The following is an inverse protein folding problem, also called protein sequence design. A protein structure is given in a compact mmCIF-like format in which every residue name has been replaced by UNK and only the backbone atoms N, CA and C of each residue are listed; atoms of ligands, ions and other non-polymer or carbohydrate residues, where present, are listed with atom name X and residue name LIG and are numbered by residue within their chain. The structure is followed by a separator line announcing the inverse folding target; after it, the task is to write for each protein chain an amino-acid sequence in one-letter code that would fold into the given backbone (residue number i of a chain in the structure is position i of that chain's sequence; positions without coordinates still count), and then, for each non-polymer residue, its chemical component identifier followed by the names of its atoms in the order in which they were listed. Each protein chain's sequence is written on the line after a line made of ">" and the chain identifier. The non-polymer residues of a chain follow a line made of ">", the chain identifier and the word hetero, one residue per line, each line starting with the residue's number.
data_IF_844029158208
#
_entry.id   IF_844029158208
#
_cell.length_a   1.000
_cell.length_b   1.000
_cell.length_c   1.000
_cell.angle_alpha   90.00
_cell.angle_beta   90.00
_cell.angle_gamma   90.00
#
_symmetry.space_group_name_H-M   'P 1'
#
loop_
_entity.id
_entity.type
_entity.pdbx_description
1 polymer ?
#
# COMPACT_ATOMS: atom_id res chain seq x y z
N UNK A 1 5.74 -15.51 14.10
CA UNK A 1 5.02 -14.82 13.59
C UNK A 1 5.11 -14.05 12.61
N UNK A 2 4.15 -13.65 11.44
CA UNK A 2 4.38 -12.60 10.61
C UNK A 2 4.46 -11.05 11.11
N UNK A 3 4.14 -10.89 11.86
CA UNK A 3 4.05 -9.87 13.30
C UNK A 3 5.41 -9.57 13.48
N UNK A 4 6.20 -10.63 14.00
CA UNK A 4 7.29 -10.11 14.56
C UNK A 4 8.70 -10.07 13.27
N UNK A 5 8.21 -11.06 12.59
CA UNK A 5 9.66 -10.71 11.55
C UNK A 5 9.23 -9.66 10.91
N UNK A 6 7.98 -8.95 10.44
CA UNK A 6 7.79 -7.28 10.28
C UNK A 6 8.58 -6.28 11.04
N UNK A 7 8.13 -6.31 12.41
CA UNK A 7 9.37 -5.47 13.40
C UNK A 7 10.62 -5.66 13.03
N UNK A 8 11.38 -6.97 12.71
CA UNK A 8 12.63 -6.87 12.49
C UNK A 8 13.05 -6.16 10.86
N UNK A 9 12.45 -6.14 10.63
CA UNK A 9 12.30 -5.96 9.50
C UNK A 9 12.47 -3.78 9.20
N UNK A 10 11.64 -3.59 9.89
CA UNK A 10 10.94 -2.14 10.41
C UNK A 10 12.68 -1.65 11.22
N UNK A 11 12.46 -2.21 12.17
CA UNK A 11 13.81 -2.06 12.78
C UNK A 11 15.27 -1.54 12.37
N UNK A 12 16.00 -2.44 11.06
CA UNK A 12 16.86 -2.66 10.14
C UNK A 12 16.65 -1.19 9.55
N UNK A 13 15.69 -1.02 8.95
CA UNK A 13 14.96 -0.32 8.28
C UNK A 13 15.11 0.82 8.69
N UNK A 14 14.43 1.67 10.06
CA UNK A 14 14.45 2.94 10.70
C UNK A 14 16.05 3.18 11.46
N UNK A 15 16.62 1.95 11.53
CA UNK A 15 18.30 1.74 11.83
C UNK A 15 19.46 2.47 10.69
N UNK A 16 19.21 2.38 9.70
CA UNK A 16 19.74 2.34 8.01
C UNK A 16 19.21 3.75 7.86
N UNK A 17 17.75 4.56 8.02
CA UNK A 17 17.27 5.72 7.81
C UNK A 17 17.68 6.67 8.68
N UNK A 18 17.83 6.58 9.61
CA UNK A 18 17.89 7.44 10.77
C UNK A 18 16.76 8.42 11.40
N UNK A 19 17.12 9.13 12.45
CA UNK A 19 15.32 9.85 13.06
C UNK A 19 15.48 11.25 12.06
N UNK A 20 16.52 11.92 12.02
CA UNK A 20 16.24 13.21 11.11
C UNK A 20 15.54 13.01 9.88
N UNK A 21 16.11 12.03 8.86
CA UNK A 21 15.59 11.30 7.07
C UNK A 21 13.73 11.13 7.59
N UNK A 22 14.12 10.11 8.80
CA UNK A 22 12.08 9.73 9.06
C UNK A 22 11.23 10.67 8.97
N UNK A 23 11.64 11.82 10.34
CA UNK A 23 10.87 12.81 10.39
C UNK A 23 10.83 13.60 9.12
N UNK A 24 11.76 13.79 8.53
CA UNK A 24 11.29 14.49 6.88
C UNK A 24 10.28 13.80 5.93
N UNK A 25 10.69 12.27 5.82
CA UNK A 25 9.61 11.34 5.10
C UNK A 25 8.15 11.40 5.93
N UNK A 26 8.05 11.28 6.99
CA UNK A 26 7.00 11.76 7.53
C UNK A 26 6.28 12.80 7.50
N UNK A 27 7.24 13.90 7.30
CA UNK A 27 6.50 15.55 7.16
C UNK A 27 5.92 15.59 5.73
N UNK A 28 6.44 15.01 4.88
CA UNK A 28 6.54 14.64 3.65
C UNK A 28 5.30 14.61 3.03
N UNK A 29 5.01 12.83 3.81
CA UNK A 29 3.80 12.20 3.93
C UNK A 29 2.48 13.56 4.27
N UNK A 30 2.58 14.36 4.78
CA UNK A 30 1.02 15.06 5.25
C UNK A 30 0.79 15.74 3.91
N UNK A 31 1.37 16.10 3.06
CA UNK A 31 1.43 16.96 2.08
C UNK A 31 0.10 15.99 1.06
N UNK A 32 -0.58 17.21 0.21
CA UNK A 32 -2.13 17.11 -0.27
C UNK A 32 -1.18 15.21 -1.40
N UNK A 33 -2.46 14.54 -1.39
CA UNK A 33 -1.99 13.40 -2.46
C UNK A 33 -1.77 14.28 -3.71
N UNK A 34 -1.07 13.60 -4.83
CA UNK A 34 -0.79 14.10 -5.93
C UNK A 34 -1.97 13.50 -6.84
N UNK A 35 -2.33 12.35 -6.49
CA UNK A 35 -3.69 11.82 -6.63
C UNK A 35 -4.90 11.94 -6.04
N UNK A 36 -6.27 12.31 -6.58
CA UNK A 36 -7.56 12.57 -5.81
C UNK A 36 -7.94 12.07 -4.83
N UNK A 37 -7.94 12.49 -3.26
CA UNK A 37 -8.35 11.62 -2.33
C UNK A 37 -9.81 10.93 -2.55
N UNK A 38 -9.61 9.25 -1.83
CA UNK A 38 -11.01 8.89 -1.70
C UNK A 38 -10.92 7.83 -2.78
N UNK A 39 -10.19 7.47 -3.66
CA UNK A 39 -10.32 6.91 -5.02
C UNK A 39 -11.14 5.53 -5.16
N UNK A 40 -10.79 5.02 -4.11
CA UNK A 40 -11.32 3.47 -4.18
C UNK A 40 -12.94 3.81 -3.55
N UNK A 41 -13.36 4.63 -2.03
CA UNK A 41 -14.24 4.76 -1.81
C UNK A 41 -15.34 5.46 -2.99
N UNK A 42 -14.99 6.34 -3.68
CA UNK A 42 -15.81 7.06 -4.84
C UNK A 42 -15.98 6.12 -5.54
N UNK A 43 -15.47 4.97 -6.13
CA UNK A 43 -15.63 4.27 -7.24
C UNK A 43 -16.54 3.01 -6.92
N UNK A 44 -16.01 2.52 -5.40
CA UNK A 44 -17.48 1.75 -5.04
C UNK A 44 -18.55 2.20 -4.38
N UNK A 45 -18.91 3.72 -4.18
CA UNK A 45 -19.97 4.13 -3.90
C UNK A 45 -20.80 4.34 -5.41
N UNK A 46 -19.80 4.72 -6.51
CA UNK A 46 -20.86 5.18 -7.75
C UNK A 46 -21.33 3.48 -8.12
N UNK A 47 -20.39 2.58 -8.25
CA UNK A 47 -20.58 1.27 -9.04
C UNK A 47 -21.58 0.81 -8.26
N UNK A 48 -21.88 0.94 -6.50
CA UNK A 48 -22.91 0.16 -6.23
C UNK A 48 -24.29 1.03 -6.10
N UNK A 49 -24.48 2.72 -6.65
CA UNK A 49 -25.32 3.52 -6.72
C UNK A 49 -25.80 3.32 -8.20
N UNK A 50 -25.01 3.34 -9.27
CA UNK A 50 -25.25 3.54 -10.19
C UNK A 50 -25.47 2.49 -11.63
N UNK A 51 -24.87 0.92 -11.13
CA UNK A 51 -24.64 -0.14 -11.96
C UNK A 51 -25.52 -1.49 -11.20
N UNK A 52 -25.74 -1.03 -9.85
CA UNK A 52 -26.55 -1.67 -8.63
C UNK A 52 -25.47 -3.22 -8.46
N UNK A 53 -24.50 -3.40 -8.84
CA UNK A 53 -23.14 -4.60 -8.46
C UNK A 53 -22.40 -4.33 -7.63
N UNK A 54 -21.97 -5.15 -7.11
CA UNK A 54 -20.64 -5.42 -6.06
C UNK A 54 -19.32 -4.98 -7.20
N UNK A 55 -18.53 -4.15 -6.40
CA UNK A 55 -17.14 -3.45 -6.71
C UNK A 55 -16.18 -4.95 -6.72
N UNK A 56 -15.55 -5.29 -8.19
CA UNK A 56 -14.66 -6.59 -7.75
C UNK A 56 -13.32 -6.16 -7.67
N UNK A 57 -12.46 -6.39 -6.53
CA UNK A 57 -11.40 -6.47 -6.49
C UNK A 57 -10.50 -7.47 -6.35
N UNK A 58 -9.42 -7.31 -6.99
CA UNK A 58 -8.53 -8.61 -7.59
C UNK A 58 -6.85 -9.01 -7.09
N UNK A 59 -6.85 -9.42 -6.17
CA UNK A 59 -5.45 -9.19 -6.01
C UNK A 59 -4.93 -10.35 -6.76
N UNK A 60 -3.48 -9.73 -7.60
CA UNK A 60 -2.32 -10.03 -8.47
C UNK A 60 -0.79 -9.72 -7.83
N UNK A 61 -0.25 -11.20 -8.19
CA UNK A 61 1.24 -11.24 -8.15
C UNK A 61 1.62 -11.39 -9.28
N UNK A 62 3.17 -11.83 -9.38
CA UNK A 62 3.71 -12.70 -10.25
C UNK A 62 3.70 -14.26 -10.23
N UNK A 63 3.42 -14.59 -11.24
CA UNK A 63 3.48 -16.18 -11.68
C UNK A 63 4.63 -16.71 -11.43
N UNK A 64 5.73 -16.44 -11.16
CA UNK A 64 7.17 -17.02 -10.56
C UNK A 64 7.95 -15.70 -10.00
N UNK A 65 9.04 -16.30 -9.35
CA UNK A 65 9.90 -15.28 -9.01
C UNK A 65 11.04 -14.55 -9.78
N UNK A 66 10.75 -15.14 -11.24
CA UNK A 66 11.57 -15.11 -12.45
C UNK A 66 10.82 -14.04 -13.44
N UNK A 67 9.46 -14.14 -13.58
CA UNK A 67 8.52 -13.20 -13.76
C UNK A 67 8.74 -11.80 -14.46
N UNK A 68 8.92 -11.01 -15.78
CA UNK A 68 9.04 -9.98 -15.39
C UNK A 68 8.14 -8.98 -15.46
N UNK A 69 8.72 -7.74 -15.31
CA UNK A 69 7.87 -6.46 -15.58
C UNK A 69 6.54 -6.43 -16.29
N UNK A 70 7.22 -6.89 -17.55
CA UNK A 70 5.60 -6.79 -18.70
C UNK A 70 4.98 -8.06 -18.63
N UNK A 71 5.32 -8.81 -17.86
CA UNK A 71 4.10 -10.49 -17.49
C UNK A 71 3.52 -9.82 -16.46
N UNK A 72 3.85 -8.89 -15.30
CA UNK A 72 2.80 -8.34 -14.18
C UNK A 72 2.22 -7.39 -15.18
N UNK A 73 2.33 -6.66 -16.14
CA UNK A 73 1.75 -5.39 -16.53
C UNK A 73 0.25 -6.03 -17.10
N UNK A 74 1.22 -7.33 -18.19
CA UNK A 74 -0.20 -7.94 -18.48
C UNK A 74 -1.00 -8.87 -17.49
N UNK A 75 -1.02 -8.78 -16.64
CA UNK A 75 -1.51 -9.59 -15.95
C UNK A 75 -2.86 -8.48 -15.39
N UNK A 76 -2.39 -7.63 -14.42
CA UNK A 76 -2.71 -6.19 -14.72
C UNK A 76 -3.78 -6.07 -15.65
N UNK A 77 -3.30 -5.68 -16.72
CA UNK A 77 -4.21 -5.28 -17.62
C UNK A 77 -5.16 -6.66 -17.98
N UNK A 78 -4.84 -7.64 -18.07
CA UNK A 78 -6.51 -8.87 -18.34
C UNK A 78 -6.92 -8.84 -16.95
N UNK A 79 -6.20 -8.21 -15.47
CA UNK A 79 -7.50 -8.32 -14.66
C UNK A 79 -8.56 -7.05 -14.79
N UNK A 80 -8.16 -6.29 -15.30
CA UNK A 80 -9.06 -4.80 -15.65
C UNK A 80 -9.91 -5.57 -16.43
N UNK A 81 -9.11 -6.16 -17.78
CA UNK A 81 -10.26 -6.36 -18.68
C UNK A 81 -11.48 -7.36 -18.39
N UNK A 82 -10.89 -8.23 -17.28
CA UNK A 82 -11.88 -9.04 -17.13
C UNK A 82 -12.68 -8.89 -15.84
N UNK A 83 -12.73 -7.58 -15.51
CA UNK A 83 -14.40 -7.13 -14.99
C UNK A 83 -13.59 -6.28 -13.53
N UNK A 84 -12.20 -6.11 -13.44
CA UNK A 84 -11.57 -5.90 -12.21
C UNK A 84 -11.67 -4.41 -11.88
N UNK A 85 -12.17 -3.69 -10.88
CA UNK A 85 -13.04 -2.57 -11.28
C UNK A 85 -11.48 -2.19 -9.57
N UNK A 86 -10.60 -2.86 -9.41
CA UNK A 86 -9.47 -2.29 -8.20
C UNK A 86 -8.61 -3.52 -8.26
N UNK A 87 -7.44 -3.11 -8.14
CA UNK A 87 -6.39 -4.16 -7.76
C UNK A 87 -5.46 -4.01 -6.62
N UNK A 88 -5.16 -5.21 -6.16
CA UNK A 88 -4.58 -5.50 -4.84
C UNK A 88 -2.90 -6.18 -5.17
N UNK A 89 -1.88 -5.65 -4.83
CA UNK A 89 -0.38 -5.80 -4.84
C UNK A 89 0.33 -6.31 -3.67
N UNK A 90 0.60 -7.40 -3.31
CA UNK A 90 1.20 -7.96 -2.06
C UNK A 90 2.86 -6.99 -1.69
N UNK A 91 3.45 -6.24 -1.02
CA UNK A 91 4.28 -5.57 -0.66
C UNK A 91 5.22 -5.67 0.14
N UNK A 92 4.91 -7.28 0.93
CA UNK A 92 5.62 -7.43 2.02
C UNK A 92 6.95 -8.47 1.46
N UNK A 93 8.23 -7.51 1.70
CA UNK A 93 9.62 -8.02 1.32
C UNK A 93 9.82 -9.32 0.93
N UNK A 94 9.64 -9.94 2.15
CA UNK A 94 9.77 -11.09 2.30
C UNK A 94 9.04 -12.43 1.73
N UNK A 95 7.45 -11.99 1.38
CA UNK A 95 7.24 -13.07 0.41
C UNK A 95 7.45 -12.50 -1.23
N UNK A 96 7.39 -11.41 -1.92
CA UNK A 96 7.78 -10.22 -2.62
C UNK A 96 9.02 -9.67 -2.35
N UNK A 97 9.71 -9.65 -2.88
CA UNK A 97 11.51 -8.83 -3.19
C UNK A 97 11.35 -7.96 -3.60
N UNK A 98 10.51 -7.45 -4.76
CA UNK A 98 10.02 -6.43 -5.46
C UNK A 98 8.85 -5.62 -5.39
N UNK A 99 8.16 -5.92 -3.67
CA UNK A 99 7.27 -5.88 -3.71
C UNK A 99 6.71 -4.06 -4.41
N UNK A 100 7.28 -3.17 -3.67
CA UNK A 100 6.93 -1.73 -4.08
C UNK A 100 7.71 -1.39 -4.87
N UNK A 101 8.02 -1.91 -5.98
CA UNK A 101 8.19 -1.95 -7.60
C UNK A 101 7.16 -2.35 -7.91
N UNK A 102 6.46 -3.47 -7.95
CA UNK A 102 5.75 -4.29 -8.24
C UNK A 102 4.40 -3.24 -8.40
N UNK A 103 3.99 -2.84 -6.72
CA UNK A 103 2.85 -1.94 -6.83
C UNK A 103 2.95 -0.50 -8.06
N UNK A 104 4.64 -0.14 -8.10
CA UNK A 104 4.29 0.93 -8.93
C UNK A 104 4.55 0.39 -10.46
N UNK A 105 4.74 -0.50 -10.87
CA UNK A 105 4.47 -1.33 -12.44
C UNK A 105 3.05 -1.30 -12.59
N UNK A 106 2.86 -1.83 -11.67
CA UNK A 106 1.24 -2.15 -11.67
C UNK A 106 0.09 -1.06 -11.89
N UNK A 107 0.40 0.32 -10.53
CA UNK A 107 0.37 1.12 -10.82
C UNK A 107 0.40 2.11 -12.33
N UNK A 108 1.07 2.11 -12.90
CA UNK A 108 1.63 2.73 -14.48
C UNK A 108 0.83 1.94 -15.22
N UNK A 109 0.68 0.45 -15.36
CA UNK A 109 -0.20 -0.15 -16.32
C UNK A 109 -2.02 -0.11 -16.57
N UNK A 110 -2.19 0.35 -15.48
CA UNK A 110 -3.68 0.19 -15.53
C UNK A 110 -3.85 1.77 -14.61
N UNK A 111 -5.61 2.30 -15.18
CA UNK A 111 -5.86 3.34 -14.40
C UNK A 111 -6.90 3.53 -13.40
N UNK A 112 -7.47 2.40 -12.97
CA UNK A 112 -8.23 1.60 -11.70
C UNK A 112 -7.11 1.88 -10.57
N UNK A 113 -7.71 2.14 -8.71
CA UNK A 113 -7.66 2.20 -8.03
C UNK A 113 -6.24 0.90 -7.95
N UNK A 114 -5.10 0.82 -7.01
CA UNK A 114 -4.34 -0.26 -6.92
C UNK A 114 -3.99 -0.37 -5.46
N UNK A 115 -4.27 -0.93 -4.81
CA UNK A 115 -3.93 -0.89 -2.94
C UNK A 115 -2.91 -1.55 -2.89
N UNK A 116 -1.86 -1.50 -1.95
CA UNK A 116 -1.11 -2.37 -1.21
C UNK A 116 -1.42 -3.00 0.12
N UNK A 117 -1.16 -3.94 -0.57
CA UNK A 117 -1.32 -5.05 0.64
C UNK A 117 0.05 -5.59 1.13
N UNK A 118 -0.03 -5.24 2.69
CA UNK A 118 1.30 -5.77 3.84
C UNK A 118 0.53 -5.54 5.27
N UNK A 119 1.25 -6.07 5.73
CA UNK A 119 1.59 -5.92 7.51
C UNK A 119 1.93 -4.46 8.31
N UNK A 120 0.98 -3.75 7.42
CA UNK A 120 1.63 -2.16 8.83
C UNK A 120 1.62 -2.40 9.91
N UNK A 121 2.51 -1.56 10.29
CA UNK A 121 3.01 -1.73 11.79
C UNK A 121 3.77 -0.46 12.17
N UNK A 122 3.66 0.60 10.91
CA UNK A 122 4.89 1.89 11.82
C UNK A 122 3.73 2.51 10.18
N UNK A 123 3.89 4.11 10.24
CA UNK A 123 3.78 4.99 9.44
C UNK A 123 4.46 5.40 8.41
N UNK A 124 5.65 4.85 8.41
CA UNK A 124 6.26 4.88 7.22
C UNK A 124 6.05 4.16 6.05
N UNK A 125 5.72 2.72 6.22
CA UNK A 125 4.90 1.75 5.30
C UNK A 125 4.19 2.18 4.46
N UNK A 126 3.47 3.29 5.28
CA UNK A 126 2.13 3.97 4.80
C UNK A 126 2.67 4.97 3.71
N UNK A 127 3.79 5.77 4.30
CA UNK A 127 4.37 6.94 3.63
C UNK A 127 5.00 6.28 1.97
N UNK A 128 5.43 4.65 2.45
CA UNK A 128 6.19 4.34 1.29
C UNK A 128 5.42 3.35 0.64
N UNK A 129 3.73 3.52 0.94
CA UNK A 129 2.90 2.69 -0.03
C UNK A 129 2.36 3.98 -1.30
N UNK A 130 2.23 5.26 -0.59
CA UNK A 130 1.79 6.21 -0.83
C UNK A 130 3.01 6.67 -1.66
N UNK A 131 3.87 6.78 -1.55
CA UNK A 131 4.87 7.21 -2.68
C UNK A 131 5.06 6.31 -3.89
N UNK A 132 4.45 4.81 -3.80
CA UNK A 132 4.31 4.04 -4.65
C UNK A 132 3.67 3.91 -5.31
N UNK A 133 2.31 5.20 -5.01
CA UNK A 133 1.28 5.19 -5.79
C UNK A 133 -0.09 4.60 -5.92
N UNK A 134 -0.34 4.09 -4.04
CA UNK A 134 -1.25 3.10 -4.17
C UNK A 134 -2.24 3.95 -3.50
N UNK A 135 -3.54 3.78 -4.02
CA UNK A 135 -5.11 4.51 -3.67
C UNK A 135 -5.60 3.99 -2.47
N UNK A 136 -5.07 3.19 -1.67
CA UNK A 136 -5.38 2.84 -0.45
C UNK A 136 -4.55 1.22 0.23
N UNK A 137 -4.54 0.69 1.19
CA UNK A 137 -4.13 0.07 1.70
C UNK A 137 -5.24 -1.28 2.76
N UNK A 138 -4.32 -2.35 2.05
CA UNK A 138 -5.01 -3.48 2.85
C UNK A 138 -4.08 -4.42 4.34
N UNK A 139 -4.77 -4.14 5.37
CA UNK A 139 -4.01 -4.74 6.23
C UNK A 139 -4.18 -5.50 6.96
N UNK A 140 -3.79 -6.20 8.29
CA UNK A 140 -3.71 -6.00 9.95
C UNK A 140 -3.28 -4.97 10.41
N UNK A 141 -3.97 -3.76 10.89
CA UNK A 141 -3.31 -2.98 11.87
C UNK A 141 -2.95 -3.74 12.91
N UNK A 142 -1.92 -4.61 13.33
CA UNK A 142 -1.74 -4.92 14.29
C UNK A 142 -0.68 -3.74 15.32
N UNK A 143 -1.74 -3.71 16.39
CA UNK A 143 -1.03 -2.67 17.40
C UNK A 143 -0.66 -3.61 18.41
N UNK A 144 0.72 -3.49 18.30
CA UNK A 144 1.29 -4.33 19.56
C UNK A 144 1.38 -3.50 20.49
N UNK A 145 0.84 -3.20 21.28
CA UNK A 145 0.63 -2.61 22.52
C UNK A 145 1.46 -3.56 23.65
N UNK A 146 2.63 -3.17 23.51
CA UNK A 146 3.93 -3.74 24.39
C UNK A 146 4.78 -2.60 24.76
N UNK A 147 4.69 -1.85 26.08
CA UNK A 147 5.75 -1.16 26.60
C UNK A 147 6.10 -0.42 26.49
N UNK A 148 5.71 1.06 27.00
CA UNK A 148 6.52 2.42 27.40
C UNK A 148 7.86 2.67 25.86
N UNK A 149 7.06 3.02 25.26
CA UNK A 149 7.78 3.30 24.13
C UNK A 149 7.56 4.84 23.88
N UNK A 150 8.18 5.98 24.06
CA UNK A 150 8.24 7.49 23.23
C UNK A 150 7.42 7.63 22.35
N UNK A 151 6.90 8.67 22.40
CA UNK A 151 6.19 9.55 20.99
C UNK A 151 5.03 8.89 20.27
N UNK A 152 4.22 8.03 20.32
CA UNK A 152 4.13 7.11 19.28
C UNK A 152 2.20 8.19 18.75
N UNK A 153 1.70 8.95 19.77
CA UNK A 153 0.33 9.48 19.84
C UNK A 153 -0.12 10.68 18.96
N UNK A 154 1.43 11.07 17.95
CA UNK A 154 1.46 12.28 17.40
C UNK A 154 1.43 11.98 16.01
N UNK A 155 1.84 10.46 15.30
CA UNK A 155 2.24 10.22 13.91
C UNK A 155 0.89 9.69 13.45
N UNK A 156 0.31 8.86 14.22
CA UNK A 156 -0.96 8.39 13.53
C UNK A 156 -1.85 9.25 13.22
N UNK A 157 -2.10 10.48 13.82
CA UNK A 157 -3.14 11.55 13.51
C UNK A 157 -2.85 12.08 12.01
N UNK A 158 -1.42 12.09 11.43
CA UNK A 158 -1.44 13.13 10.30
C UNK A 158 -1.49 11.85 9.50
N UNK A 159 -1.49 10.60 9.44
CA UNK A 159 -1.06 9.73 8.44
C UNK A 159 -2.93 9.06 8.25
N UNK A 160 -3.70 8.94 8.89
CA UNK A 160 -5.14 8.83 8.32
C UNK A 160 -5.85 9.85 7.57
N UNK A 161 -5.10 10.70 7.87
CA UNK A 161 -5.58 12.13 6.14
C UNK A 161 -4.68 12.20 5.27
N UNK A 162 -3.48 11.07 5.30
CA UNK A 162 -2.55 11.01 3.99
C UNK A 162 -3.18 9.80 3.41
N UNK A 163 -4.06 8.58 3.80
CA UNK A 163 -3.95 7.71 3.45
C UNK A 163 -5.60 7.27 2.60
N UNK A 164 -6.20 8.40 2.62
CA UNK A 164 -7.61 8.78 1.91
C UNK A 164 -7.53 9.55 0.34
#
# INVERSE_FOLDING_TARGET
>A
MPTRRKQRQLEAQLTELGMEALDERLQSATQAPVQPPYRLSRLISQITSTEGRAAVVVEISRPSPSATAAQLEAIAKRAVAAGADALVVRVDSEDTPEGSKDLFIVRQAVKVPVLARDWYIHPLQIVEAKEAGAAGLIGVIAQVCGGDGVGQEGYWSGVQSAIC
#
